data_IF_468689014317
#
_entry.id   IF_468689014317
#
_cell.length_a   1.000
_cell.length_b   1.000
_cell.length_c   1.000
_cell.angle_alpha   90.00
_cell.angle_beta   90.00
_cell.angle_gamma   90.00
#
_symmetry.space_group_name_H-M   'P 1'
#
loop_
_entity.id
_entity.type
_entity.pdbx_description
1 polymer ?
#
# COMPACT_ATOMS: atom_id res chain seq x y z
N UNK A 1 -5.52 -92.55 17.93
CA UNK A 1 -5.24 -92.18 17.44
C UNK A 1 -6.26 -90.80 17.13
N UNK A 2 -5.85 -89.56 17.56
CA UNK A 2 -6.91 -89.06 16.95
C UNK A 2 -6.61 -87.54 17.42
N UNK A 3 -6.71 -86.95 15.96
CA UNK A 3 -5.77 -86.26 14.92
C UNK A 3 -6.47 -84.40 15.53
N UNK A 4 -5.89 -83.88 16.34
CA UNK A 4 -6.37 -82.72 16.48
C UNK A 4 -5.97 -81.52 15.00
N UNK A 5 -7.07 -80.99 14.51
CA UNK A 5 -6.80 -79.84 13.72
C UNK A 5 -6.82 -78.25 14.44
N UNK A 6 -5.78 -77.51 14.45
CA UNK A 6 -5.57 -76.16 15.03
C UNK A 6 -6.13 -75.69 13.95
N UNK A 7 -7.24 -74.77 14.49
CA UNK A 7 -7.23 -73.45 13.30
C UNK A 7 -6.99 -71.92 13.99
N UNK A 8 -6.04 -71.36 13.15
CA UNK A 8 -5.32 -70.24 12.87
C UNK A 8 -6.01 -68.85 12.68
N UNK A 9 -6.90 -68.21 13.31
CA UNK A 9 -7.51 -67.19 13.30
C UNK A 9 -6.55 -65.50 13.14
N UNK A 10 -6.56 -65.40 11.40
CA UNK A 10 -5.83 -64.22 10.68
C UNK A 10 -6.82 -62.74 11.24
N UNK A 11 -6.26 -62.54 12.29
CA UNK A 11 -6.87 -61.28 12.66
C UNK A 11 -6.18 -60.08 11.41
N UNK A 12 -6.98 -59.32 11.04
CA UNK A 12 -6.48 -58.61 10.16
C UNK A 12 -6.65 -56.86 10.82
N UNK A 13 -5.77 -56.19 11.77
CA UNK A 13 -5.67 -54.73 12.22
C UNK A 13 -5.76 -53.71 11.17
N UNK A 14 -7.12 -53.24 10.86
CA UNK A 14 -6.92 -52.27 10.75
C UNK A 14 -6.52 -50.62 10.64
N UNK A 15 -5.49 -50.35 11.02
CA UNK A 15 -5.13 -48.80 11.21
C UNK A 15 -5.79 -47.49 10.40
N UNK A 16 -6.86 -47.11 11.60
CA UNK A 16 -7.18 -46.03 10.53
C UNK A 16 -5.80 -45.17 10.99
N UNK A 17 -5.07 -44.86 9.58
CA UNK A 17 -4.09 -43.33 10.00
C UNK A 17 -5.09 -41.85 10.20
N UNK A 18 -4.97 -41.25 11.10
CA UNK A 18 -5.46 -40.01 11.81
C UNK A 18 -4.85 -39.02 10.60
N UNK A 19 -5.11 -38.77 9.74
CA UNK A 19 -4.86 -37.77 9.07
C UNK A 19 -4.44 -36.39 10.29
N UNK A 20 -3.60 -35.77 10.44
CA UNK A 20 -3.30 -34.71 10.87
C UNK A 20 -3.99 -33.61 10.22
N UNK A 21 -4.74 -32.98 10.65
CA UNK A 21 -5.38 -31.13 9.94
C UNK A 21 -4.31 -30.90 9.93
N UNK A 22 -3.85 -30.47 8.37
CA UNK A 22 -2.66 -29.41 8.04
C UNK A 22 -2.63 -28.26 8.85
N UNK A 23 -1.68 -28.02 9.98
CA UNK A 23 -1.65 -26.66 10.68
C UNK A 23 -1.61 -25.45 9.36
N UNK A 24 -2.71 -24.68 9.03
CA UNK A 24 -3.11 -23.61 8.95
C UNK A 24 -2.13 -22.55 9.51
N UNK A 25 -1.39 -21.95 8.75
CA UNK A 25 -0.20 -21.16 9.22
C UNK A 25 -1.11 -20.03 9.49
N UNK A 26 -1.24 -19.20 10.47
CA UNK A 26 -1.81 -18.52 11.26
C UNK A 26 -1.38 -16.91 10.48
N UNK A 27 -2.51 -16.62 9.77
CA UNK A 27 -1.85 -15.26 8.87
C UNK A 27 -1.91 -14.25 10.34
N UNK A 28 -0.94 -14.05 10.16
CA UNK A 28 -0.35 -13.13 11.71
C UNK A 28 -2.00 -11.36 12.14
N UNK A 29 -2.37 -11.14 12.57
CA UNK A 29 -2.82 -9.92 12.72
C UNK A 29 -2.61 -8.69 11.64
N UNK A 30 -3.63 -8.00 11.01
CA UNK A 30 -3.30 -6.95 9.46
C UNK A 30 -2.32 -6.05 10.36
N UNK A 31 -1.33 -5.50 9.43
CA UNK A 31 -0.27 -4.36 9.99
C UNK A 31 -1.79 -3.05 10.23
N UNK A 32 -2.46 -2.80 8.73
CA UNK A 32 -3.49 -2.04 9.05
C UNK A 32 -4.36 -1.82 10.36
N UNK A 33 -4.22 -1.50 11.55
CA UNK A 33 -5.20 -1.34 12.12
C UNK A 33 -5.67 0.35 12.44
N UNK A 34 -7.34 0.58 13.02
CA UNK A 34 -7.97 2.05 12.64
C UNK A 34 -6.57 3.42 13.28
N UNK A 35 -5.82 2.62 14.14
CA UNK A 35 -4.64 4.05 14.45
C UNK A 35 -3.92 4.56 13.29
N UNK A 36 -3.04 3.57 12.72
CA UNK A 36 -2.29 3.62 11.22
C UNK A 36 -3.51 4.02 10.29
N UNK A 37 -4.65 3.42 10.19
CA UNK A 37 -5.28 3.95 8.81
C UNK A 37 -5.67 5.38 9.36
N UNK A 38 -6.18 5.94 10.11
CA UNK A 38 -6.39 7.44 10.79
C UNK A 38 -4.86 8.05 10.34
N UNK A 39 -3.74 7.82 10.82
CA UNK A 39 -2.49 8.59 10.32
C UNK A 39 -2.40 8.52 9.41
N UNK A 40 -2.60 7.37 7.89
CA UNK A 40 -2.37 7.45 6.71
C UNK A 40 -3.07 8.37 6.92
N UNK A 41 -4.12 8.53 6.61
CA UNK A 41 -5.51 9.78 6.19
C UNK A 41 -4.57 10.97 6.40
N UNK A 42 -4.19 11.00 7.83
CA UNK A 42 -3.78 12.16 8.18
C UNK A 42 -2.18 12.74 7.08
N UNK A 43 -1.77 11.83 7.17
CA UNK A 43 0.16 12.30 6.58
C UNK A 43 -0.89 12.54 5.12
N UNK A 44 -1.53 12.11 4.06
CA UNK A 44 -1.82 12.40 2.53
C UNK A 44 -2.45 12.99 2.89
N UNK A 45 -3.51 13.44 3.35
CA UNK A 45 -4.39 15.03 3.73
C UNK A 45 -4.97 15.22 1.97
N UNK A 46 -5.51 13.95 1.86
CA UNK A 46 -6.59 13.86 0.97
C UNK A 46 -7.98 13.52 0.95
N UNK A 47 -8.68 13.81 2.07
CA UNK A 47 -9.75 13.38 3.07
C UNK A 47 -9.93 11.73 3.06
N UNK A 48 -11.31 11.79 3.67
CA UNK A 48 -11.64 10.04 3.67
C UNK A 48 -10.83 9.33 2.43
N UNK A 49 -10.22 7.94 2.58
CA UNK A 49 -9.57 6.94 2.30
C UNK A 49 -10.67 5.57 1.67
N UNK A 50 -10.64 5.02 1.04
CA UNK A 50 -10.98 3.68 0.66
C UNK A 50 -9.84 2.26 0.51
N UNK A 51 -9.20 1.68 1.54
CA UNK A 51 -7.82 1.38 1.31
C UNK A 51 -7.84 -0.31 1.59
N UNK A 52 -7.57 -0.90 -0.17
CA UNK A 52 -7.96 -2.10 -0.01
C UNK A 52 -6.41 -2.61 -0.21
N UNK A 53 -6.86 -3.92 0.93
CA UNK A 53 -5.46 -4.87 0.69
C UNK A 53 -4.91 -5.60 -0.70
N UNK A 54 -4.12 -5.30 -1.28
CA UNK A 54 -3.63 -6.06 -2.59
C UNK A 54 -2.82 -6.89 -2.20
N UNK A 55 -2.00 -6.83 -1.32
CA UNK A 55 -1.37 -8.15 -1.17
C UNK A 55 -0.02 -7.99 0.04
N UNK A 56 -0.53 -9.21 0.57
CA UNK A 56 0.05 -10.12 1.53
C UNK A 56 0.94 -10.80 1.79
N UNK A 57 2.32 -10.64 2.33
CA UNK A 57 3.41 -11.43 2.32
C UNK A 57 3.25 -12.66 3.13
N UNK A 58 3.72 -14.02 2.34
CA UNK A 58 3.35 -15.36 2.78
C UNK A 58 4.72 -15.95 2.83
N UNK A 59 4.90 -16.88 3.35
CA UNK A 59 5.90 -17.69 3.38
C UNK A 59 6.08 -18.24 2.31
N UNK A 60 7.35 -18.11 1.25
CA UNK A 60 7.88 -18.64 0.02
C UNK A 60 7.95 -17.47 -1.08
N UNK A 61 7.20 -16.09 -0.71
CA UNK A 61 6.62 -15.31 -1.49
C UNK A 61 7.99 -14.67 -1.48
N UNK A 62 8.34 -14.05 -3.31
CA UNK A 62 9.35 -13.42 -3.49
C UNK A 62 8.99 -12.24 -4.46
N UNK A 63 9.68 -11.29 -5.17
CA UNK A 63 9.44 -9.72 -5.43
C UNK A 63 8.37 -9.71 -6.85
N UNK A 64 8.42 -11.01 -7.07
CA UNK A 64 7.41 -11.49 -8.53
C UNK A 64 6.44 -11.76 -7.88
N UNK A 65 5.73 -12.16 -6.38
CA UNK A 65 4.58 -12.32 -6.02
C UNK A 65 3.69 -10.89 -5.82
N UNK A 66 4.70 -10.17 -4.98
CA UNK A 66 4.20 -8.69 -5.23
C UNK A 66 4.33 -7.64 -6.53
N UNK A 67 5.20 -7.71 -7.30
CA UNK A 67 4.83 -7.32 -8.39
C UNK A 67 3.30 -7.86 -9.26
N UNK A 68 3.21 -9.18 -9.00
CA UNK A 68 1.71 -9.71 -9.93
C UNK A 68 1.02 -9.15 -9.07
N UNK A 69 0.85 -8.75 -7.78
CA UNK A 69 -0.22 -8.11 -6.83
C UNK A 69 -0.51 -6.59 -7.22
N UNK A 70 0.98 -6.01 -7.64
CA UNK A 70 0.67 -4.74 -7.11
C UNK A 70 0.92 -3.34 -8.27
N UNK A 71 1.43 -4.32 -9.64
CA UNK A 71 1.90 -3.46 -10.66
C UNK A 71 0.69 -3.04 -11.47
N UNK A 72 0.29 -2.00 -12.03
CA UNK A 72 -0.72 -1.51 -12.26
C UNK A 72 -2.08 -1.02 -11.61
N UNK A 73 -1.74 -1.22 -10.01
CA UNK A 73 -2.50 -0.96 -9.12
C UNK A 73 -3.13 0.12 -8.63
N UNK A 74 -1.97 0.99 -9.29
CA UNK A 74 -2.80 2.43 -9.02
C UNK A 74 -1.94 3.09 -7.85
N UNK A 75 -2.24 4.19 -6.92
CA UNK A 75 -1.28 4.47 -5.75
C UNK A 75 -1.91 3.99 -4.59
N UNK A 76 -0.79 3.56 -3.59
CA UNK A 76 -1.10 2.86 -3.03
C UNK A 76 0.04 3.04 -1.47
N UNK A 77 -0.30 2.20 -0.75
CA UNK A 77 0.63 2.07 0.65
C UNK A 77 1.58 0.83 0.52
N UNK A 78 2.77 0.55 1.71
CA UNK A 78 3.72 -0.29 1.30
C UNK A 78 3.30 -0.26 3.08
N UNK A 79 3.25 -1.16 3.77
CA UNK A 79 3.49 -1.39 5.07
C UNK A 79 4.06 -2.60 5.45
N UNK A 80 5.22 -2.19 6.46
CA UNK A 80 6.20 -3.31 6.77
C UNK A 80 6.08 -3.09 8.31
N UNK A 81 6.14 -4.61 8.77
CA UNK A 81 6.80 -4.88 10.50
C UNK A 81 8.26 -5.14 9.81
N UNK A 82 9.30 -4.59 10.89
CA UNK A 82 10.68 -4.51 10.65
C UNK A 82 10.98 -5.01 12.04
N UNK A 83 12.41 -5.53 12.11
CA UNK A 83 12.79 -6.37 13.62
C UNK A 83 14.39 -5.96 13.25
N UNK A 84 15.00 -5.29 14.27
CA UNK A 84 16.58 -5.57 14.40
C UNK A 84 16.92 -6.76 14.91
N UNK A 85 18.17 -7.02 15.10
CA UNK A 85 19.39 -7.94 15.65
C UNK A 85 18.61 -7.76 16.74
N UNK A 86 18.96 -7.22 17.30
CA UNK A 86 17.91 -6.95 18.75
C UNK A 86 17.02 -7.14 19.44
N UNK A 87 16.02 -7.45 18.57
CA UNK A 87 14.36 -7.67 18.83
C UNK A 87 13.21 -6.49 18.54
N UNK A 88 13.82 -5.28 18.58
CA UNK A 88 13.58 -4.42 18.61
C UNK A 88 12.60 -4.20 17.00
N UNK A 89 11.42 -3.79 17.27
CA UNK A 89 10.39 -3.86 15.96
C UNK A 89 9.90 -2.73 15.97
N UNK A 90 9.64 -1.79 14.76
CA UNK A 90 9.26 -1.45 13.88
C UNK A 90 7.96 -1.35 12.87
N UNK A 91 7.08 -0.54 12.67
CA UNK A 91 6.06 -0.35 11.95
C UNK A 91 6.33 1.16 11.00
N UNK A 92 7.15 0.45 9.32
CA UNK A 92 7.43 1.46 8.41
C UNK A 92 6.67 1.32 7.25
N UNK A 93 7.25 2.19 6.19
CA UNK A 93 6.48 1.73 4.97
C UNK A 93 6.49 3.31 3.99
N UNK A 94 5.66 3.29 2.97
CA UNK A 94 5.98 4.04 2.23
C UNK A 94 4.34 4.47 1.26
N UNK A 95 4.05 6.04 1.06
CA UNK A 95 3.13 5.98 -0.40
C UNK A 95 3.48 6.51 -1.25
N UNK A 96 3.20 5.40 -2.28
CA UNK A 96 3.44 5.45 -3.66
C UNK A 96 2.37 6.05 -4.32
N UNK A 97 2.13 7.64 -5.24
CA UNK A 97 1.24 8.18 -5.67
C UNK A 97 1.34 7.53 -7.05
N UNK A 98 1.70 6.04 -7.78
CA UNK A 98 1.36 5.40 -8.93
C UNK A 98 1.61 3.83 -8.78
N UNK A 99 1.55 3.10 -9.78
CA UNK A 99 1.67 2.03 -9.51
C UNK A 99 3.03 1.40 -9.45
N UNK A 100 3.57 0.30 -8.53
CA UNK A 100 4.27 -0.45 -9.04
C UNK A 100 4.53 -0.63 -10.29
N UNK A 101 5.59 -1.61 -11.03
CA UNK A 101 5.94 -2.29 -12.02
C UNK A 101 7.13 -2.77 -11.77
N UNK A 102 7.01 -4.39 -12.54
CA UNK A 102 8.66 -5.04 -12.75
C UNK A 102 9.31 -4.54 -13.81
N UNK A 103 8.64 -3.89 -14.51
CA UNK A 103 10.10 -3.07 -16.25
C UNK A 103 10.23 -1.57 -15.77
N UNK A 104 11.24 -1.18 -15.73
CA UNK A 104 11.31 0.34 -16.09
C UNK A 104 12.49 0.81 -15.29
N UNK A 105 12.95 0.56 -14.06
CA UNK A 105 14.15 1.48 -13.47
C UNK A 105 13.23 2.37 -12.32
N UNK A 106 14.35 3.29 -12.36
CA UNK A 106 13.54 4.18 -11.67
C UNK A 106 12.56 5.10 -11.98
N UNK A 107 11.44 5.05 -11.63
CA UNK A 107 10.15 6.61 -12.00
C UNK A 107 10.70 8.12 -10.94
N UNK A 108 11.59 8.85 -12.12
CA UNK A 108 11.91 10.50 -11.81
C UNK A 108 10.39 11.03 -11.78
N UNK A 109 10.87 12.04 -10.66
CA UNK A 109 9.93 12.86 -10.43
C UNK A 109 10.56 14.30 -10.68
N UNK A 110 10.80 15.09 -11.76
CA UNK A 110 11.93 16.20 -11.94
C UNK A 110 11.34 17.59 -11.71
N UNK A 111 9.69 17.80 -11.12
CA UNK A 111 8.95 18.90 -10.90
C UNK A 111 8.30 18.73 -9.32
N UNK A 112 8.39 19.57 -8.56
CA UNK A 112 8.26 19.79 -7.37
C UNK A 112 7.14 18.82 -7.19
N UNK A 113 5.79 19.60 -7.70
CA UNK A 113 4.39 19.24 -7.39
C UNK A 113 4.48 17.22 -7.88
N UNK A 114 5.17 17.04 -8.57
CA UNK A 114 5.10 15.51 -8.82
C UNK A 114 5.82 14.44 -7.88
N UNK A 115 6.60 15.65 -6.91
CA UNK A 115 7.12 15.02 -5.50
C UNK A 115 6.29 14.42 -4.49
N UNK A 116 4.90 14.24 -4.68
CA UNK A 116 4.36 13.63 -3.69
C UNK A 116 4.52 12.59 -2.91
N UNK A 117 5.40 11.46 -3.14
CA UNK A 117 5.72 10.48 -2.40
C UNK A 117 6.03 10.57 -0.60
N UNK A 118 5.81 9.89 -0.30
CA UNK A 118 6.68 10.19 1.23
C UNK A 118 6.97 8.61 1.87
N UNK A 119 7.79 8.41 2.86
CA UNK A 119 8.14 7.55 3.51
C UNK A 119 8.13 7.39 5.30
N UNK A 120 8.00 6.72 5.87
CA UNK A 120 7.21 6.99 7.27
C UNK A 120 7.51 6.03 8.25
N UNK A 121 8.10 6.65 9.48
CA UNK A 121 7.86 5.18 10.88
C UNK A 121 6.55 5.60 11.74
N UNK A 122 5.85 4.54 11.58
CA UNK A 122 4.66 4.56 12.12
C UNK A 122 5.06 4.79 13.58
N UNK A 123 5.83 3.80 14.35
CA UNK A 123 6.17 3.37 15.53
C UNK A 123 6.83 4.70 16.28
N UNK A 124 7.68 5.45 15.45
CA UNK A 124 8.15 7.07 15.76
C UNK A 124 7.69 8.51 15.38
N UNK A 125 6.27 7.99 14.64
CA UNK A 125 5.06 9.44 14.24
C UNK A 125 6.52 10.00 13.48
N UNK A 126 6.92 9.72 12.56
CA UNK A 126 8.03 10.52 11.71
C UNK A 126 7.68 10.01 10.18
N UNK A 127 7.81 11.07 9.35
CA UNK A 127 7.47 11.00 8.31
C UNK A 127 8.38 11.81 6.96
N UNK A 128 8.64 11.44 6.12
CA UNK A 128 9.46 12.09 5.52
C UNK A 128 9.26 12.26 4.01
N UNK A 129 9.23 13.44 3.72
CA UNK A 129 8.61 13.89 2.23
C UNK A 129 9.92 13.30 0.90
N UNK A 130 9.42 13.66 -0.07
CA UNK A 130 10.46 14.19 -1.15
C UNK A 130 11.24 15.28 -0.85
N UNK A 131 12.46 15.33 -1.43
CA UNK A 131 13.40 16.22 -1.68
C UNK A 131 12.70 17.43 -2.54
N UNK A 132 12.33 18.63 -2.10
CA UNK A 132 12.23 19.58 -2.96
C UNK A 132 13.23 20.32 -3.64
N UNK A 133 12.96 20.57 -4.92
CA UNK A 133 14.19 21.65 -5.46
C UNK A 133 14.96 22.72 -5.17
N UNK A 134 14.10 23.01 -3.75
CA UNK A 134 14.34 24.50 -3.38
C UNK A 134 15.10 24.27 -2.21
N UNK A 135 15.15 22.94 -2.18
CA UNK A 135 16.27 22.36 -0.99
C UNK A 135 17.56 21.99 -1.42
N UNK A 136 18.47 22.15 -0.51
CA UNK A 136 19.83 22.15 -0.60
C UNK A 136 20.27 21.59 -1.21
N UNK A 137 19.97 20.12 -1.76
CA UNK A 137 20.53 19.47 -3.04
C UNK A 137 19.43 18.91 -3.67
N UNK A 138 18.92 19.88 -4.50
CA UNK A 138 17.71 19.50 -5.33
C UNK A 138 17.03 18.25 -6.07
N UNK A 139 18.61 17.85 -6.62
CA UNK A 139 18.45 16.33 -7.57
C UNK A 139 18.46 15.40 -6.65
N UNK A 140 18.54 15.25 -5.13
CA UNK A 140 17.84 14.38 -4.78
C UNK A 140 16.70 13.74 -4.29
N UNK A 141 15.12 14.45 -4.48
CA UNK A 141 14.03 14.00 -4.62
C UNK A 141 14.00 13.43 -6.25
N UNK A 142 14.77 13.69 -6.84
CA UNK A 142 13.91 12.85 -8.27
C UNK A 142 13.73 11.68 -8.33
N UNK A 143 14.88 10.99 -8.22
CA UNK A 143 13.88 9.69 -7.75
C UNK A 143 12.65 8.85 -6.83
N UNK A 144 11.75 9.12 -7.16
CA UNK A 144 10.85 8.47 -6.05
C UNK A 144 11.11 7.22 -5.85
N UNK A 145 10.43 5.88 -7.02
CA UNK A 145 11.05 4.89 -6.58
C UNK A 145 11.60 4.42 -7.46
N UNK A 146 11.94 2.83 -7.24
CA UNK A 146 12.72 2.00 -8.23
C UNK A 146 11.97 0.77 -8.50
N UNK A 147 11.70 0.44 -9.53
CA UNK A 147 11.22 -0.08 -10.16
C UNK A 147 11.49 -1.46 -10.58
N UNK A 148 11.77 -2.93 -10.36
CA UNK A 148 13.04 -4.04 -10.99
C UNK A 148 12.01 -5.35 -10.32
N UNK A 149 12.09 -6.68 -11.35
CA UNK A 149 11.74 -7.20 -10.79
C UNK A 149 12.25 -8.29 -9.89
N UNK A 150 13.45 -8.17 -9.61
CA UNK A 150 13.51 -8.64 -8.63
C UNK A 150 13.99 -7.70 -6.66
N UNK A 151 13.07 -6.87 -7.37
CA UNK A 151 13.00 -5.93 -6.00
C UNK A 151 12.01 -6.06 -5.61
N UNK A 152 11.47 -6.08 -4.03
CA UNK A 152 10.59 -5.49 -3.30
C UNK A 152 10.06 -4.55 -3.66
N UNK A 153 8.96 -3.59 -2.52
CA UNK A 153 8.90 -2.29 -2.73
C UNK A 153 10.09 -1.11 -2.32
N UNK A 154 10.44 -0.47 -3.45
CA UNK A 154 11.68 0.16 -3.31
C UNK A 154 11.34 1.83 -3.37
N UNK A 155 11.71 2.45 -2.26
CA UNK A 155 11.84 4.27 -2.79
C UNK A 155 13.36 4.96 -2.52
N UNK A 156 13.40 6.05 -3.08
CA UNK A 156 14.24 6.35 -3.53
C UNK A 156 15.87 6.23 -3.96
N UNK A 157 16.41 6.88 -4.31
CA UNK A 157 18.19 6.76 -4.76
C UNK A 157 19.11 5.55 -3.77
N UNK A 158 18.65 6.09 -2.70
CA UNK A 158 19.74 5.50 -1.59
C UNK A 158 20.14 4.08 -1.21
N UNK A 159 19.23 3.62 -1.37
CA UNK A 159 17.66 3.23 -1.38
C UNK A 159 17.10 3.76 -0.15
N UNK A 160 16.56 4.43 0.03
CA UNK A 160 15.85 5.31 1.60
C UNK A 160 14.70 4.34 1.86
N UNK A 161 14.14 3.18 1.54
CA UNK A 161 13.41 2.27 2.09
C UNK A 161 13.60 1.04 1.17
N UNK A 162 13.87 0.23 1.44
CA UNK A 162 14.27 -1.08 0.39
C UNK A 162 13.72 -2.35 0.61
N UNK A 163 13.30 -3.02 0.30
CA UNK A 163 12.99 -4.47 0.25
C UNK A 163 13.43 -5.32 -0.88
N UNK A 164 14.36 -6.31 -0.42
CA UNK A 164 14.93 -7.39 -1.10
C UNK A 164 13.71 -7.89 -1.98
N UNK A 165 14.46 -8.82 -2.90
CA UNK A 165 13.65 -10.10 -4.22
C UNK A 165 12.91 -10.91 -3.11
N UNK A 166 13.50 -11.77 -2.00
CA UNK A 166 13.09 -12.43 -1.08
C UNK A 166 11.59 -11.90 -0.31
N UNK A 167 11.61 -10.54 -0.31
CA UNK A 167 10.84 -9.82 0.69
C UNK A 167 11.14 -10.25 2.37
N UNK A 168 12.09 -10.91 2.76
CA UNK A 168 12.46 -11.31 4.05
C UNK A 168 12.98 -9.93 4.77
N UNK A 169 13.99 -8.87 3.69
CA UNK A 169 15.03 -8.56 4.39
C UNK A 169 15.10 -6.77 3.78
N UNK A 170 14.97 -5.44 5.21
CA UNK A 170 14.67 -4.72 4.73
C UNK A 170 15.64 -3.58 4.84
N UNK A 171 16.09 -2.71 4.09
CA UNK A 171 17.51 -1.67 4.26
C UNK A 171 17.17 -0.16 4.33
N UNK A 172 17.46 0.98 5.22
CA UNK A 172 16.81 2.34 4.98
C UNK A 172 18.30 2.79 5.06
N UNK A 173 18.35 3.54 3.83
CA UNK A 173 19.60 4.78 3.43
C UNK A 173 19.09 6.09 2.88
N UNK A 174 18.85 6.98 3.39
CA UNK A 174 17.56 8.46 3.04
C UNK A 174 19.04 8.88 2.26
N UNK A 175 18.45 9.04 1.01
CA UNK A 175 18.91 10.07 -0.26
C UNK A 175 18.27 10.78 -0.80
N UNK A 176 16.59 10.31 -0.62
CA UNK A 176 15.90 10.75 -2.02
C UNK A 176 14.28 11.89 -1.33
N UNK A 177 14.32 11.04 0.46
CA UNK A 177 13.76 11.71 1.13
C UNK A 177 14.06 12.51 2.64
N UNK A 178 13.26 13.14 2.98
CA UNK A 178 13.77 14.24 3.81
C UNK A 178 13.65 15.61 4.00
N UNK A 179 14.98 16.08 4.74
CA UNK A 179 15.94 17.47 4.66
C UNK A 179 16.91 17.81 3.59
N UNK A 180 17.37 16.78 3.39
CA UNK A 180 18.40 16.24 2.43
C UNK A 180 19.70 16.84 3.25
N UNK A 181 19.62 16.48 4.57
CA UNK A 181 20.93 16.67 5.52
C UNK A 181 21.37 15.42 5.79
N UNK A 182 20.07 14.42 6.08
CA UNK A 182 20.21 13.35 6.70
C UNK A 182 20.49 12.06 6.00
N UNK A 183 21.47 12.04 4.66
CA UNK A 183 22.11 11.25 3.79
C UNK A 183 23.05 10.25 4.63
N UNK A 184 22.49 9.00 4.45
CA UNK A 184 22.68 7.31 4.96
C UNK A 184 22.11 7.58 6.26
N UNK A 185 21.30 8.54 7.14
CA UNK A 185 20.63 7.80 8.15
C UNK A 185 19.14 6.95 7.71
N UNK A 186 19.23 5.92 8.81
CA UNK A 186 18.26 4.73 8.36
C UNK A 186 16.66 5.50 9.00
N UNK A 187 15.77 5.50 8.31
CA UNK A 187 14.45 6.00 8.50
C UNK A 187 13.66 4.92 9.72
N UNK A 188 14.14 3.97 9.70
CA UNK A 188 13.88 2.11 10.78
C UNK A 188 14.16 2.80 12.28
N UNK A 189 15.43 3.25 12.44
CA UNK A 189 16.15 3.59 13.37
C UNK A 189 17.05 4.58 13.75
N UNK A 190 17.38 5.33 13.14
CA UNK A 190 18.10 6.17 12.85
C UNK A 190 19.60 6.12 12.93
N UNK A 191 19.96 4.79 12.63
CA UNK A 191 21.10 4.12 12.78
C UNK A 191 22.17 4.64 11.46
N UNK A 192 23.20 5.00 11.19
CA UNK A 192 23.87 5.20 9.83
C UNK A 192 24.91 3.77 9.43
N UNK A 193 25.02 3.34 8.46
CA UNK A 193 25.74 2.17 7.79
C UNK A 193 25.08 1.29 7.09
N UNK A 194 24.19 1.23 7.13
CA UNK A 194 22.99 0.80 6.41
C UNK A 194 23.16 -0.62 6.54
N UNK A 195 22.23 -1.19 7.88
CA UNK A 195 21.88 -2.15 8.62
C UNK A 195 20.57 -2.91 7.75
N UNK A 196 20.89 -4.06 7.78
CA UNK A 196 19.83 -5.05 7.40
C UNK A 196 18.69 -5.42 8.73
N UNK A 197 17.09 -5.08 8.07
CA UNK A 197 16.35 -5.20 8.90
C UNK A 197 15.11 -6.62 8.80
N UNK A 198 15.00 -7.75 9.49
CA UNK A 198 14.74 -8.94 9.06
C UNK A 198 12.55 -7.95 8.98
N UNK A 199 11.96 -8.74 7.79
CA UNK A 199 10.78 -8.48 7.69
C UNK A 199 9.68 -9.78 8.34
N UNK A 200 9.22 -9.28 9.00
CA UNK A 200 8.02 -9.63 9.88
C UNK A 200 6.83 -10.06 9.34
N UNK A 201 6.29 -8.71 8.44
CA UNK A 201 5.03 -8.51 7.93
C UNK A 201 5.12 -7.50 6.53
N UNK A 202 4.69 -7.92 5.94
CA UNK A 202 4.64 -7.29 4.47
C UNK A 202 3.23 -6.62 3.81
N UNK A 203 2.40 -5.88 3.62
CA UNK A 203 0.99 -5.55 2.90
C UNK A 203 0.96 -4.75 2.38
N UNK A 204 0.72 -4.23 1.57
CA UNK A 204 0.28 -3.24 0.64
C UNK A 204 -1.37 -3.22 -0.07
N UNK A 205 -1.75 -1.76 0.09
CA UNK A 205 -3.44 -1.58 0.01
C UNK A 205 -2.97 -0.34 -1.04
N UNK A 206 -3.93 -1.01 -2.21
CA UNK A 206 -4.64 0.33 -3.40
C UNK A 206 -5.59 1.45 -2.47
N UNK A 207 -5.29 2.82 -2.80
CA UNK A 207 -6.58 3.82 -2.25
C UNK A 207 -7.00 3.87 -3.25
N UNK A 208 -8.15 4.42 -3.17
CA UNK A 208 -9.18 5.09 -3.82
C UNK A 208 -9.61 6.23 -2.57
N UNK A 209 -9.62 7.53 -3.21
CA UNK A 209 -10.90 9.02 -2.50
C UNK A 209 -11.84 8.41 -2.72
N UNK A 210 -12.69 8.61 -1.18
CA UNK A 210 -14.03 8.75 -1.72
C UNK A 210 -14.37 10.15 -1.29
N UNK A 211 -15.21 10.19 -2.35
CA UNK A 211 -15.82 11.57 -2.48
C UNK A 211 -16.70 11.90 -1.15
N UNK A 212 -16.03 13.57 -0.91
CA UNK A 212 -17.29 13.59 0.31
C UNK A 212 -18.46 13.80 -0.75
N UNK A 213 -19.24 13.44 0.96
CA UNK A 213 -20.41 13.25 0.23
C UNK A 213 -21.47 14.45 0.21
N UNK A 214 -20.71 16.13 0.77
CA UNK A 214 -21.15 17.20 0.26
C UNK A 214 -21.51 17.51 -1.16
N UNK A 215 -19.72 17.02 -1.82
CA UNK A 215 -19.65 17.63 -3.33
C UNK A 215 -20.44 16.93 -4.33
N UNK A 216 -21.36 15.87 -4.20
CA UNK A 216 -21.63 15.24 -4.85
C UNK A 216 -23.53 15.91 -4.59
N UNK A 217 -23.53 16.08 -3.54
CA UNK A 217 -24.84 16.83 -3.25
C UNK A 217 -25.46 18.16 -3.88
N UNK A 218 -23.80 18.77 -3.56
CA UNK A 218 -23.54 20.37 -4.16
C UNK A 218 -23.91 20.05 -5.77
N UNK A 219 -23.40 18.90 -6.19
CA UNK A 219 -23.26 19.41 -7.94
C UNK A 219 -24.67 18.40 -8.15
N UNK A 220 -25.50 17.87 -7.61
CA UNK A 220 -26.82 17.71 -8.03
C UNK A 220 -27.88 18.26 -7.56
N UNK A 221 -27.64 19.25 -6.70
CA UNK A 221 -28.54 20.71 -6.25
C UNK A 221 -28.19 21.81 -7.39
N UNK A 222 -26.98 21.55 -7.90
CA UNK A 222 -26.39 23.07 -8.41
C UNK A 222 -27.39 22.54 -9.89
N UNK A 223 -27.23 21.54 -10.52
CA UNK A 223 -27.73 20.79 -11.87
C UNK A 223 -29.61 21.09 -11.12
N UNK A 224 -30.00 20.69 -10.26
CA UNK A 224 -31.41 20.98 -10.13
C UNK A 224 -31.91 22.43 -9.90
N UNK A 225 -31.15 23.50 -9.88
CA UNK A 225 -31.49 24.77 -9.72
C UNK A 225 -30.95 25.54 -11.16
N UNK A 226 -30.38 24.86 -11.96
CA UNK A 226 -30.28 25.30 -12.85
C UNK A 226 -31.18 24.64 -13.89
N UNK A 227 -31.56 23.57 -13.77
CA UNK A 227 -32.58 23.17 -14.69
C UNK A 227 -34.18 24.06 -14.28
N UNK A 228 -34.40 24.30 -13.31
CA UNK A 228 -35.57 24.86 -12.59
C UNK A 228 -35.05 26.21 -12.98
N UNK A 229 -34.20 27.11 -13.44
CA UNK A 229 -34.21 27.95 -14.30
C UNK A 229 -34.36 28.34 -15.52
N UNK A 230 -33.78 26.91 -16.09
CA UNK A 230 -33.69 27.11 -17.37
C UNK A 230 -35.72 26.68 -18.00
N UNK A 231 -36.38 25.68 -17.07
CA UNK A 231 -37.39 25.43 -16.90
C UNK A 231 -38.80 27.27 -17.55
N UNK A 232 -38.36 27.98 -15.79
CA UNK A 232 -38.72 29.11 -16.15
C UNK A 232 -38.80 30.09 -17.03
N UNK A 233 -37.57 30.11 -17.71
CA UNK A 233 -37.35 30.78 -18.82
C UNK A 233 -38.39 30.03 -20.16
N UNK A 234 -38.21 28.97 -20.54
CA UNK A 234 -38.95 28.55 -21.29
C UNK A 234 -40.62 28.71 -21.29
N UNK A 235 -40.98 28.75 -19.93
CA UNK A 235 -42.54 29.07 -19.84
C UNK A 235 -42.84 30.37 -19.61
N UNK A 236 -41.88 31.13 -19.39
CA UNK A 236 -41.73 32.51 -19.70
C UNK A 236 -41.74 33.02 -20.65
N UNK A 237 -41.43 32.12 -22.19
CA UNK A 237 -41.51 32.58 -23.25
C UNK A 237 -42.73 31.95 -24.09
N UNK A 238 -43.79 31.66 -23.67
CA UNK A 238 -44.77 31.23 -25.09
C UNK A 238 -45.65 32.30 -24.71
N UNK A 239 -45.86 32.86 -25.69
CA UNK A 239 -46.84 34.11 -26.37
C UNK A 239 -47.77 33.70 -26.01
N UNK A 240 -48.74 34.71 -25.40
CA UNK A 240 -50.34 34.70 -25.50
C UNK A 240 -50.98 34.66 -27.01
N UNK A 241 -51.69 33.60 -27.38
CA UNK A 241 -52.08 33.11 -28.20
C UNK A 241 -53.20 34.45 -28.53
N UNK A 242 -53.31 34.76 -29.43
CA UNK A 242 -54.28 36.24 -29.99
C UNK A 242 -55.21 35.74 -29.67
N UNK A 243 -56.11 36.51 -28.88
CA UNK A 243 -57.66 36.24 -28.98
C UNK A 243 -58.50 37.23 -30.40
N UNK A 244 -58.38 36.75 -31.19
CA UNK A 244 -59.27 36.80 -32.66
C UNK A 244 -61.13 37.04 -32.12
N UNK A 245 -61.14 38.10 -31.98
CA UNK A 245 -62.55 39.16 -32.05
C UNK A 245 -62.98 38.73 -33.52
N UNK A 246 -64.50 38.14 -33.34
CA UNK A 246 -65.18 38.12 -34.41
C UNK A 246 -66.79 39.04 -33.70
#
# INVERSE_FOLDING_TARGET
MKTMLAASSLAIGMTLGLAAPAAHAQVGAPLLDLTLYGQLERWLGAGPLDLRNIYTREQGHNSRDFHAAADGAGMNFTLMQVTNDFGRSWIVGGYNPQSWSSTGGWHETPRDWQRTAFIFNFTDAKLWRQVLSEDILPNRGLRQTYNEPNHGPTFGAGPDLFVNDRLNAALSWQVSYGDGLSEGTSIIDGSTGGQLFRIDALEVYSISLVPEPGSTAMFIGGLGVLGWAAWRRRAAAVPAAGRRKH
#
